data_IF_978288080076
#
_entry.id   IF_978288080076
#
_cell.length_a   1.000
_cell.length_b   1.000
_cell.length_c   1.000
_cell.angle_alpha   90.00
_cell.angle_beta   90.00
_cell.angle_gamma   90.00
#
_symmetry.space_group_name_H-M   'P 1'
#
loop_
_entity.id
_entity.type
_entity.pdbx_description
1 polymer ?
#
# COMPACT_ATOMS: atom_id res chain seq x y z
N UNK A 1 16.61 13.88 21.75
CA UNK A 1 17.70 13.47 20.40
C UNK A 1 17.71 12.22 20.44
N UNK A 2 16.98 12.21 18.89
CA UNK A 2 16.85 10.64 17.84
C UNK A 2 16.44 11.51 16.53
N UNK A 3 17.53 11.98 16.02
CA UNK A 3 17.70 12.23 14.38
C UNK A 3 17.93 10.61 13.58
N UNK A 4 16.69 10.02 13.26
CA UNK A 4 16.81 9.07 12.75
C UNK A 4 17.29 9.50 11.25
N UNK A 5 18.63 9.86 10.75
CA UNK A 5 19.24 9.95 9.34
C UNK A 5 18.90 8.80 8.42
N UNK A 6 17.61 8.46 8.26
CA UNK A 6 17.50 6.84 7.13
C UNK A 6 17.60 8.26 5.79
N UNK A 7 18.76 7.61 5.11
CA UNK A 7 18.89 8.36 4.46
C UNK A 7 18.81 7.57 3.03
N UNK A 8 18.03 7.64 2.54
CA UNK A 8 17.21 6.82 1.12
C UNK A 8 17.35 8.10 -0.19
N UNK A 9 18.22 7.50 -0.29
CA UNK A 9 18.78 8.31 -1.44
C UNK A 9 18.49 7.22 -3.38
N UNK A 10 17.74 6.93 -3.16
CA UNK A 10 17.66 5.78 -4.34
C UNK A 10 16.23 5.96 -4.81
N UNK A 11 15.23 7.08 -4.00
CA UNK A 11 13.69 6.70 -4.16
C UNK A 11 12.86 8.12 -5.15
N UNK A 12 14.00 8.79 -5.77
CA UNK A 12 13.35 9.71 -7.06
C UNK A 12 12.88 9.15 -7.87
N UNK A 13 13.60 8.63 -8.54
CA UNK A 13 13.33 7.56 -9.79
C UNK A 13 11.54 6.80 -10.01
N UNK A 14 11.39 6.17 -8.36
CA UNK A 14 9.92 5.94 -8.03
C UNK A 14 9.19 6.66 -8.61
N UNK A 15 9.21 7.99 -7.59
CA UNK A 15 8.28 9.36 -7.38
C UNK A 15 7.82 9.89 -9.02
N UNK A 16 8.75 9.39 -10.09
CA UNK A 16 7.67 10.48 -10.83
C UNK A 16 7.01 9.47 -11.88
N UNK A 17 7.45 8.03 -11.83
CA UNK A 17 6.19 7.15 -12.41
C UNK A 17 5.20 6.79 -11.69
N UNK A 18 4.91 6.95 -10.43
CA UNK A 18 3.63 7.00 -9.88
C UNK A 18 2.70 8.50 -10.28
N UNK A 19 3.64 9.41 -10.37
CA UNK A 19 3.29 10.98 -10.38
C UNK A 19 1.75 10.90 -11.36
N UNK A 20 1.91 10.12 -12.92
CA UNK A 20 1.87 10.52 -13.80
C UNK A 20 0.11 10.06 -14.38
N UNK A 21 -0.80 9.49 -13.18
CA UNK A 21 -2.10 9.06 -14.01
C UNK A 21 -2.95 8.76 -12.27
N UNK A 22 -3.53 10.03 -12.03
CA UNK A 22 -4.34 9.81 -11.09
C UNK A 22 -5.58 10.62 -11.03
N UNK A 23 -6.75 10.18 -10.55
CA UNK A 23 -8.16 10.34 -10.48
C UNK A 23 -8.49 11.66 -9.67
N UNK A 24 -8.60 12.66 -10.40
CA UNK A 24 -8.85 13.93 -9.54
C UNK A 24 -9.58 14.12 -8.48
N UNK A 25 -10.26 13.15 -8.32
CA UNK A 25 -11.48 12.68 -6.87
C UNK A 25 -9.93 12.44 -5.48
N UNK A 26 -9.79 11.55 -5.94
CA UNK A 26 -8.31 10.39 -4.89
C UNK A 26 -7.22 11.77 -4.65
N UNK A 27 -6.96 12.83 -5.22
CA UNK A 27 -5.56 13.20 -5.43
C UNK A 27 -5.99 14.74 -4.40
N UNK A 28 -7.49 15.34 -4.57
CA UNK A 28 -7.61 15.92 -3.60
C UNK A 28 -7.56 15.74 -2.27
N UNK A 29 -7.97 14.12 -1.98
CA UNK A 29 -8.02 13.97 -0.29
C UNK A 29 -6.27 14.00 0.12
N UNK A 30 -5.44 12.97 -0.92
CA UNK A 30 -3.86 13.67 -0.67
C UNK A 30 -3.56 14.79 -0.62
N UNK A 31 -3.42 15.84 -1.06
CA UNK A 31 -3.53 17.29 -1.29
C UNK A 31 -4.05 17.87 0.52
N UNK A 32 -5.85 17.04 0.45
CA UNK A 32 -6.25 17.24 1.76
C UNK A 32 -5.33 16.99 3.23
N UNK A 33 -4.59 15.66 2.96
CA UNK A 33 -3.83 15.17 4.13
C UNK A 33 -2.79 15.85 4.58
N UNK A 34 -2.05 16.61 3.41
CA UNK A 34 -0.71 16.95 3.32
C UNK A 34 -0.60 18.51 3.64
N UNK A 35 -1.87 19.26 3.32
CA UNK A 35 -2.23 20.76 3.49
C UNK A 35 -3.54 21.34 4.30
N UNK A 36 -3.58 20.15 4.97
CA UNK A 36 -4.65 20.19 6.01
C UNK A 36 -4.39 21.06 7.54
N UNK A 37 -4.82 21.98 7.70
CA UNK A 37 -4.43 23.16 8.77
C UNK A 37 -4.48 22.61 10.04
N UNK A 38 -5.62 21.43 10.45
CA UNK A 38 -6.13 21.26 11.33
C UNK A 38 -5.56 19.67 11.65
N UNK A 39 -5.38 19.13 12.96
CA UNK A 39 -5.54 18.00 12.58
C UNK A 39 -6.39 16.75 12.69
N UNK A 40 -7.49 17.62 12.73
CA UNK A 40 -8.68 16.67 12.44
C UNK A 40 -9.59 16.71 11.21
N UNK A 41 -9.08 17.37 10.72
CA UNK A 41 -9.33 17.41 8.86
C UNK A 41 -8.41 16.54 8.13
N UNK A 42 -7.05 16.37 8.68
CA UNK A 42 -6.16 15.42 7.97
C UNK A 42 -6.50 14.00 8.65
N UNK A 43 -7.18 13.82 9.96
CA UNK A 43 -7.62 12.41 10.40
C UNK A 43 -8.68 12.18 9.26
N UNK A 44 -9.61 13.23 9.00
CA UNK A 44 -10.71 13.10 8.14
C UNK A 44 -10.85 12.58 6.73
N UNK A 45 -9.66 13.26 6.19
CA UNK A 45 -9.61 12.80 4.65
C UNK A 45 -8.82 11.50 5.04
N UNK A 46 -7.90 11.37 6.36
CA UNK A 46 -7.17 9.73 6.07
C UNK A 46 -8.07 8.50 6.37
N UNK A 47 -9.28 8.96 7.06
CA UNK A 47 -10.30 7.93 7.33
C UNK A 47 -11.10 7.97 5.81
N UNK A 48 -11.42 8.76 4.86
CA UNK A 48 -12.39 8.58 3.85
C UNK A 48 -11.81 7.56 2.60
N UNK A 49 -9.76 8.02 2.78
CA UNK A 49 -9.03 7.32 2.19
C UNK A 49 -9.40 5.53 2.62
N UNK A 50 -9.56 4.88 3.96
CA UNK A 50 -9.88 3.92 4.11
C UNK A 50 -10.74 3.70 3.56
N UNK A 51 -12.44 4.22 3.73
CA UNK A 51 -13.69 3.87 3.54
C UNK A 51 -13.76 3.90 1.55
N UNK A 52 -12.90 4.73 1.05
CA UNK A 52 -12.47 4.27 -0.19
C UNK A 52 -12.09 2.76 -0.58
N UNK A 53 -10.70 2.47 -0.05
CA UNK A 53 -10.77 1.01 0.44
C UNK A 53 -11.50 -0.35 0.06
N UNK A 54 -12.47 0.13 1.10
CA UNK A 54 -13.25 -1.20 1.71
C UNK A 54 -14.50 -0.86 0.36
N UNK A 55 -14.88 0.22 -1.05
CA UNK A 55 -15.69 -0.19 -1.69
C UNK A 55 -14.93 -0.36 -2.92
N UNK A 56 -13.69 -0.67 -3.13
CA UNK A 56 -12.75 -0.46 -4.43
C UNK A 56 -11.42 -1.10 -4.42
N UNK A 57 -11.66 -2.05 -3.54
CA UNK A 57 -10.25 -3.29 -2.96
C UNK A 57 -9.17 -3.58 -3.82
N UNK A 58 -9.67 -3.11 -5.59
CA UNK A 58 -8.73 -3.24 -6.43
C UNK A 58 -7.93 -2.08 -6.53
N UNK A 59 -8.07 -1.33 -5.81
CA UNK A 59 -7.01 0.17 -5.87
C UNK A 59 -6.14 0.24 -4.88
N UNK A 60 -6.32 -0.61 -4.18
CA UNK A 60 -5.43 -0.56 -2.57
C UNK A 60 -4.10 -0.71 -2.81
N UNK A 61 -3.85 -1.19 -4.16
CA UNK A 61 -1.81 -1.23 -4.69
C UNK A 61 -1.80 0.20 -4.61
N UNK A 62 -2.74 0.97 -5.34
CA UNK A 62 -2.90 1.95 -5.84
C UNK A 62 -2.76 3.33 -4.91
N UNK A 63 -3.15 3.30 -3.52
CA UNK A 63 -3.69 3.93 -2.86
C UNK A 63 -2.49 3.65 -2.24
N UNK A 64 -1.81 2.94 -1.59
CA UNK A 64 -0.69 2.55 -0.56
C UNK A 64 0.44 3.09 -1.17
N UNK A 65 0.84 3.07 -2.83
CA UNK A 65 1.92 3.40 -3.59
C UNK A 65 2.00 5.16 -3.21
N UNK A 66 0.80 5.59 -3.29
CA UNK A 66 0.65 7.27 -2.70
C UNK A 66 0.84 7.42 -1.50
N UNK A 67 0.17 6.85 -0.78
CA UNK A 67 0.83 7.15 0.64
C UNK A 67 2.12 6.45 1.13
N UNK A 68 2.67 5.57 0.65
CA UNK A 68 4.15 5.63 1.38
C UNK A 68 4.91 7.04 0.49
N UNK A 69 4.33 7.56 -0.50
CA UNK A 69 5.05 8.79 -1.23
C UNK A 69 5.07 9.72 -0.04
N UNK A 70 4.08 10.37 0.76
CA UNK A 70 3.33 11.15 1.86
C UNK A 70 4.40 10.80 3.52
N UNK A 71 4.80 9.56 3.76
CA UNK A 71 5.49 9.03 4.43
C UNK A 71 6.56 9.31 4.14
N UNK A 72 7.40 9.44 3.06
CA UNK A 72 8.73 10.13 2.79
C UNK A 72 8.97 11.39 2.71
N UNK A 73 7.84 12.62 2.56
CA UNK A 73 7.57 13.71 3.02
C UNK A 73 8.57 14.04 3.86
N UNK A 74 9.18 15.53 3.54
CA UNK A 74 10.15 16.27 4.47
C UNK A 74 9.17 16.85 5.86
N UNK A 75 7.76 17.00 5.57
CA UNK A 75 6.84 17.46 6.55
C UNK A 75 6.88 16.61 7.55
N UNK A 76 7.14 16.90 8.84
CA UNK A 76 6.49 15.94 9.85
C UNK A 76 4.88 15.68 9.84
N UNK A 77 4.35 16.73 9.80
CA UNK A 77 2.88 16.84 9.93
C UNK A 77 2.06 15.71 9.20
N UNK A 78 2.74 15.85 7.69
CA UNK A 78 2.31 14.97 6.27
C UNK A 78 2.43 13.30 7.15
N UNK A 79 3.83 12.65 7.62
CA UNK A 79 4.22 11.70 7.85
C UNK A 79 3.05 11.20 8.73
N UNK A 80 3.10 11.67 9.91
CA UNK A 80 1.92 11.64 11.41
C UNK A 80 0.55 11.56 10.64
N UNK A 81 -0.16 12.47 9.23
CA UNK A 81 -1.46 12.41 8.80
C UNK A 81 -1.30 10.77 8.23
N UNK A 82 -0.01 10.61 7.05
CA UNK A 82 -0.05 9.29 6.33
C UNK A 82 -0.10 8.02 6.98
N UNK A 83 0.41 8.24 8.17
CA UNK A 83 0.55 6.91 9.22
C UNK A 83 -0.94 6.59 9.56
N UNK A 84 -1.44 7.52 10.07
CA UNK A 84 -3.00 7.85 10.38
C UNK A 84 -4.03 7.39 9.17
N UNK A 85 -3.36 7.61 7.51
CA UNK A 85 -4.21 6.96 6.57
C UNK A 85 -3.86 5.57 6.41
N UNK A 86 -2.63 4.75 6.48
CA UNK A 86 -2.09 3.60 6.64
C UNK A 86 -3.50 3.12 7.66
N UNK A 87 -3.21 3.27 8.86
CA UNK A 87 -4.79 2.82 9.85
C UNK A 87 -5.66 2.42 9.62
N UNK A 88 -6.22 3.75 8.83
CA UNK A 88 -7.93 3.57 8.13
C UNK A 88 -7.77 2.27 7.16
N UNK A 89 -6.82 2.64 6.51
CA UNK A 89 -6.82 1.38 5.56
C UNK A 89 -7.22 0.32 5.93
N UNK A 90 -5.86 -0.02 6.60
CA UNK A 90 -5.65 -1.85 7.41
C UNK A 90 -6.97 -2.17 8.28
N UNK A 91 -7.21 -1.24 9.19
CA UNK A 91 -8.29 -1.38 9.70
C UNK A 91 -9.55 -1.68 7.98
N UNK A 92 -9.92 -1.49 7.48
CA UNK A 92 -10.91 -1.83 6.35
C UNK A 92 -10.23 -2.74 5.36
N UNK A 93 -9.38 -3.65 5.73
CA UNK A 93 -9.36 -4.97 4.45
C UNK A 93 -9.15 -6.05 5.25
N UNK A 94 -10.13 -6.81 4.40
CA UNK A 94 -10.26 -8.54 5.14
C UNK A 94 -9.10 -8.93 5.71
N UNK A 95 -8.91 -10.21 6.47
CA UNK A 95 -7.64 -10.79 6.98
C UNK A 95 -7.65 -11.72 5.87
N UNK A 96 -6.42 -11.43 5.52
CA UNK A 96 -5.23 -12.25 4.27
C UNK A 96 -5.47 -13.52 4.64
N UNK A 97 -5.99 -14.14 4.29
CA UNK A 97 -5.83 -15.96 4.05
C UNK A 97 -5.02 -16.71 2.91
N UNK A 98 -4.31 -17.31 2.75
CA UNK A 98 -3.51 -17.71 1.90
C UNK A 98 -3.91 -19.19 1.73
N UNK A 99 -4.61 -19.45 0.86
CA UNK A 99 -5.10 -20.75 0.80
C UNK A 99 -3.42 -21.57 0.64
N UNK A 100 -3.21 -22.73 1.71
CA UNK A 100 -2.07 -23.66 1.14
C UNK A 100 -1.89 -23.83 -0.56
N UNK A 101 -0.92 -23.18 -0.81
CA UNK A 101 -1.03 -23.80 -2.28
C UNK A 101 -0.67 -25.25 -2.39
N UNK A 102 -1.13 -26.14 -3.32
CA UNK A 102 -0.44 -27.15 -2.96
C UNK A 102 1.28 -27.11 -3.33
N UNK A 103 1.82 -27.65 -3.04
CA UNK A 103 3.17 -28.04 -3.09
C UNK A 103 3.41 -28.55 -4.71
N UNK A 104 3.62 -27.54 -5.84
CA UNK A 104 3.59 -28.68 -6.89
C UNK A 104 4.60 -29.21 -6.85
N UNK A 105 6.26 -29.51 -6.22
CA UNK A 105 6.75 -30.40 -6.42
C UNK A 105 6.09 -32.20 -5.45
N UNK A 106 4.90 -32.17 -4.98
CA UNK A 106 4.47 -33.80 -4.99
C UNK A 106 3.59 -33.73 -6.11
N UNK A 107 3.11 -33.02 -7.39
CA UNK A 107 2.53 -33.56 -8.45
C UNK A 107 3.50 -34.15 -9.35
N UNK A 108 4.74 -33.22 -9.66
CA UNK A 108 5.86 -34.34 -10.60
C UNK A 108 6.19 -35.46 -10.15
N UNK A 109 6.08 -35.38 -8.97
CA UNK A 109 6.40 -37.22 -8.03
C UNK A 109 5.40 -38.29 -8.75
N UNK A 110 4.18 -37.89 -8.82
CA UNK A 110 3.21 -38.46 -9.25
C UNK A 110 3.27 -39.38 -11.12
N UNK A 111 3.85 -38.10 -11.84
CA UNK A 111 3.74 -38.00 -13.25
C UNK A 111 4.63 -39.00 -13.46
N UNK A 112 6.06 -38.53 -12.90
CA UNK A 112 7.25 -39.52 -12.88
C UNK A 112 7.44 -40.91 -12.65
N UNK A 113 6.40 -41.76 -11.67
CA UNK A 113 6.55 -42.69 -11.35
C UNK A 113 5.83 -43.36 -11.94
N UNK A 114 4.63 -42.86 -13.02
CA UNK A 114 3.73 -43.91 -13.39
C UNK A 114 4.91 -43.73 -15.43
N UNK A 115 5.90 -43.40 -15.50
CA UNK A 115 6.70 -43.58 -16.73
C UNK A 115 7.66 -44.65 -16.17
N UNK A 116 8.27 -45.45 -15.23
CA UNK A 116 9.08 -46.45 -15.28
C UNK A 116 8.22 -47.64 -14.73
N UNK A 117 7.33 -48.00 -15.33
CA UNK A 117 6.11 -49.28 -15.55
C UNK A 117 6.39 -49.66 -17.14
N UNK A 118 6.82 -49.05 -18.02
CA UNK A 118 6.61 -49.60 -19.26
C UNK A 118 7.67 -50.14 -19.97
N UNK A 119 7.95 -51.68 -19.48
CA UNK A 119 9.13 -52.57 -20.99
C UNK A 119 10.87 -52.29 -20.21
#
# INVERSE_FOLDING_TARGET
MIVFCFKIDEAEYIFYVVYLAPSVRLDRLFILLDTGTTPVTRKAAAQQLGEVVKLHPHELNNLLAKVLVHLRSTNWDSRIAAGQAVEAIVKNIPEWNPTPQPKQGALKRAIQNSAYICI
#
